data_IF_562294265757
#
_entry.id   IF_562294265757
#
_cell.length_a   1.000
_cell.length_b   1.000
_cell.length_c   1.000
_cell.angle_alpha   90.00
_cell.angle_beta   90.00
_cell.angle_gamma   90.00
#
_symmetry.space_group_name_H-M   'P 1'
#
loop_
_entity.id
_entity.type
_entity.pdbx_description
1 polymer ?
#
# COMPACT_ATOMS: atom_id res chain seq x y z
N UNK A 1 -35.88 -50.53 -17.22
CA UNK A 1 -35.60 -49.85 -15.86
C UNK A 1 -34.67 -49.07 -15.73
N UNK A 2 -35.02 -47.60 -15.40
CA UNK A 2 -33.89 -46.37 -15.56
C UNK A 2 -33.36 -46.13 -14.14
N UNK A 3 -32.31 -46.20 -14.35
CA UNK A 3 -31.28 -45.61 -13.03
C UNK A 3 -29.60 -45.01 -13.95
N UNK A 4 -29.74 -44.50 -15.47
CA UNK A 4 -28.94 -43.28 -15.66
C UNK A 4 -29.11 -42.06 -15.33
N UNK A 5 -29.21 -42.19 -13.56
CA UNK A 5 -29.64 -40.43 -13.18
C UNK A 5 -28.53 -40.03 -12.19
N UNK A 6 -27.61 -39.15 -12.85
CA UNK A 6 -27.27 -37.61 -12.16
C UNK A 6 -25.63 -38.02 -11.86
N UNK A 7 -25.27 -38.34 -12.79
CA UNK A 7 -23.19 -37.81 -12.95
C UNK A 7 -23.13 -36.67 -13.58
N UNK A 8 -23.93 -35.46 -13.68
CA UNK A 8 -23.46 -34.58 -14.49
C UNK A 8 -23.00 -33.25 -13.74
N UNK A 9 -23.36 -33.26 -12.28
CA UNK A 9 -23.27 -31.97 -11.74
C UNK A 9 -21.54 -31.42 -11.37
N UNK A 10 -20.70 -31.82 -12.71
CA UNK A 10 -19.91 -31.34 -12.44
C UNK A 10 -19.47 -29.58 -12.57
N UNK A 11 -19.75 -29.38 -10.71
CA UNK A 11 -20.12 -27.37 -10.66
C UNK A 11 -18.76 -26.75 -11.15
N UNK A 12 -18.95 -26.54 -12.57
CA UNK A 12 -17.86 -25.96 -12.85
C UNK A 12 -17.79 -24.19 -11.47
N UNK A 13 -16.78 -23.93 -10.65
CA UNK A 13 -16.91 -23.02 -10.34
C UNK A 13 -16.10 -21.68 -11.15
N UNK A 14 -17.69 -20.68 -11.04
CA UNK A 14 -17.00 -19.58 -11.86
C UNK A 14 -15.77 -19.25 -11.09
N UNK A 15 -14.42 -18.75 -11.43
CA UNK A 15 -12.97 -17.93 -10.70
C UNK A 15 -13.77 -16.84 -11.20
N UNK A 16 -14.32 -16.10 -10.51
CA UNK A 16 -14.49 -14.72 -10.29
C UNK A 16 -13.25 -14.10 -10.30
N UNK A 17 -12.24 -13.69 -11.03
CA UNK A 17 -11.37 -13.36 -10.77
C UNK A 17 -11.60 -11.67 -10.69
N UNK A 18 -12.00 -11.30 -9.45
CA UNK A 18 -12.42 -10.16 -9.06
C UNK A 18 -11.20 -9.41 -9.94
N UNK A 19 -11.10 -8.17 -10.63
CA UNK A 19 -10.41 -7.25 -10.63
C UNK A 19 -9.69 -6.38 -9.71
N UNK A 20 -10.04 -6.70 -8.74
CA UNK A 20 -9.80 -6.40 -7.46
C UNK A 20 -8.61 -6.76 -6.65
N UNK A 21 -8.61 -7.97 -7.34
CA UNK A 21 -7.31 -9.14 -7.04
C UNK A 21 -5.60 -8.18 -7.75
N UNK A 22 -5.73 -8.06 -8.92
CA UNK A 22 -4.67 -6.72 -9.41
C UNK A 22 -4.50 -5.89 -8.43
N UNK A 23 -5.87 -4.84 -8.16
CA UNK A 23 -4.70 -3.43 -7.41
C UNK A 23 -4.80 -4.05 -6.69
N UNK A 24 -4.85 -4.91 -5.53
CA UNK A 24 -4.26 -5.26 -4.33
C UNK A 24 -2.30 -5.26 -5.10
N UNK A 25 -1.92 -6.13 -5.90
CA UNK A 25 -0.84 -6.05 -6.07
C UNK A 25 0.10 -4.77 -6.53
N UNK A 26 -0.67 -3.67 -7.04
CA UNK A 26 -0.27 -2.46 -6.26
C UNK A 26 0.48 -1.90 -5.69
N UNK A 27 -0.34 -2.18 -4.69
CA UNK A 27 -0.16 -1.18 -3.27
C UNK A 27 0.49 -2.71 -2.36
N UNK A 28 1.01 -3.40 -2.67
CA UNK A 28 2.10 -4.45 -2.18
C UNK A 28 3.74 -4.25 -1.85
N UNK A 29 3.98 -2.88 -1.73
CA UNK A 29 4.81 -2.05 -1.19
C UNK A 29 6.30 -3.24 -0.93
N UNK A 30 6.83 -3.27 -2.40
CA UNK A 30 8.28 -5.00 -1.79
C UNK A 30 9.45 -4.65 -1.63
N UNK A 31 9.27 -3.30 -2.10
CA UNK A 31 10.83 -2.85 -2.33
C UNK A 31 11.20 -1.43 -1.64
N UNK A 32 12.16 -1.03 -1.11
CA UNK A 32 12.44 0.32 -1.24
C UNK A 32 12.23 1.23 -1.83
N UNK A 33 12.61 1.20 -3.20
CA UNK A 33 12.03 2.45 -4.14
C UNK A 33 10.76 2.15 -4.05
N UNK A 34 9.95 1.65 -3.99
CA UNK A 34 8.50 1.94 -3.87
C UNK A 34 7.81 2.55 -3.02
N UNK A 35 8.06 2.13 -1.72
CA UNK A 35 8.19 3.30 -0.83
C UNK A 35 8.24 4.36 -0.75
N UNK A 36 9.88 4.27 -0.81
CA UNK A 36 10.13 6.38 -1.61
C UNK A 36 9.19 6.70 -2.61
N UNK A 37 8.64 6.16 -3.78
CA UNK A 37 7.83 6.55 -4.55
C UNK A 37 6.44 7.22 -4.00
N UNK A 38 5.72 6.30 -2.67
CA UNK A 38 4.81 6.46 -2.21
C UNK A 38 5.06 8.03 -1.27
N UNK A 39 5.87 7.29 -0.32
CA UNK A 39 6.09 8.88 0.37
C UNK A 39 6.22 10.13 -0.58
N UNK A 40 6.69 10.06 -1.69
CA UNK A 40 7.11 11.05 -2.55
C UNK A 40 5.92 12.19 -2.94
N UNK A 41 5.21 10.70 -3.35
CA UNK A 41 3.19 11.12 -3.65
C UNK A 41 2.93 11.56 -3.06
N UNK A 42 3.20 11.31 -1.42
CA UNK A 42 2.01 11.79 -0.33
C UNK A 42 2.60 13.22 -0.28
N UNK A 43 3.78 13.73 -0.37
CA UNK A 43 4.98 14.49 0.23
C UNK A 43 4.28 15.48 -0.62
N UNK A 44 4.06 15.17 -1.95
CA UNK A 44 3.86 16.41 -3.15
C UNK A 44 2.88 16.58 -2.94
N UNK A 45 1.64 15.86 -2.74
CA UNK A 45 0.26 15.93 -2.92
C UNK A 45 -0.43 17.12 -0.85
N UNK A 46 0.36 16.90 0.12
CA UNK A 46 0.69 17.52 1.45
C UNK A 46 1.36 18.60 0.85
N UNK A 47 2.35 19.05 0.62
CA UNK A 47 2.75 20.46 0.18
C UNK A 47 2.04 21.09 -0.65
N UNK A 48 1.66 20.54 -1.79
CA UNK A 48 0.84 21.71 -2.64
C UNK A 48 -0.73 21.87 -1.79
N UNK A 49 -1.27 21.33 -0.90
CA UNK A 49 -2.28 21.62 0.10
C UNK A 49 -1.57 22.22 0.74
N UNK A 50 -0.77 22.19 1.64
CA UNK A 50 -0.11 23.09 2.47
C UNK A 50 0.00 24.65 2.03
N UNK A 51 0.98 24.96 0.84
CA UNK A 51 1.11 26.11 0.37
C UNK A 51 -0.02 26.59 0.15
N UNK A 52 -1.20 26.50 -0.68
CA UNK A 52 -2.70 26.89 -0.75
C UNK A 52 -2.81 27.41 0.89
N UNK A 53 -2.81 26.76 1.94
CA UNK A 53 -3.18 27.54 3.58
C UNK A 53 -2.28 28.56 3.63
N UNK A 54 -1.21 28.56 3.65
CA UNK A 54 0.04 29.41 3.25
C UNK A 54 -0.38 31.05 2.58
N UNK A 55 -0.71 30.57 1.89
CA UNK A 55 -0.80 31.59 0.77
C UNK A 55 -1.83 32.66 1.20
N UNK A 56 -3.13 32.25 1.73
CA UNK A 56 -4.04 32.74 2.05
C UNK A 56 -4.53 32.99 3.75
N UNK A 57 -3.86 32.16 4.64
CA UNK A 57 -3.47 33.03 6.02
C UNK A 57 -2.17 33.35 6.25
N UNK A 58 -1.90 34.66 6.04
CA UNK A 58 -0.63 35.40 6.53
C UNK A 58 -1.01 35.44 8.31
N UNK A 59 0.30 34.39 8.90
CA UNK A 59 0.53 33.87 9.92
C UNK A 59 1.01 32.84 9.92
N UNK A 60 2.10 32.27 11.60
CA UNK A 60 1.90 31.66 12.00
C UNK A 60 1.25 30.02 11.55
N UNK A 61 -0.07 29.90 11.45
CA UNK A 61 -0.86 28.47 11.11
C UNK A 61 -0.63 28.24 10.13
N UNK A 62 0.25 28.96 8.87
CA UNK A 62 0.31 28.23 7.77
C UNK A 62 1.24 27.38 7.82
N UNK A 63 2.34 27.89 8.11
CA UNK A 63 3.66 27.21 9.19
C UNK A 63 3.66 26.17 10.11
N UNK A 64 2.95 26.13 10.90
CA UNK A 64 2.40 25.59 11.93
C UNK A 64 1.57 23.92 11.14
N UNK A 65 0.80 24.47 10.01
CA UNK A 65 0.40 23.21 8.96
C UNK A 65 1.38 22.40 8.49
N UNK A 66 2.13 23.25 7.85
CA UNK A 66 3.35 22.86 7.10
C UNK A 66 3.90 21.77 7.52
N UNK A 67 4.40 22.35 8.62
CA UNK A 67 5.56 21.63 9.54
C UNK A 67 4.26 20.33 10.12
N UNK A 68 3.41 20.17 10.63
CA UNK A 68 2.55 19.31 11.01
C UNK A 68 2.20 18.19 9.55
N UNK A 69 1.56 18.49 8.59
CA UNK A 69 1.56 17.73 7.35
C UNK A 69 2.59 17.44 6.91
N UNK A 70 4.33 18.08 6.95
CA UNK A 70 5.44 16.92 6.93
C UNK A 70 6.08 16.06 7.63
N UNK A 71 5.40 16.22 9.38
CA UNK A 71 5.69 15.41 10.51
C UNK A 71 5.02 14.74 10.25
N UNK A 72 3.49 14.44 9.72
CA UNK A 72 2.74 13.06 9.63
C UNK A 72 3.45 12.23 8.36
N UNK A 73 3.63 13.00 7.37
CA UNK A 73 4.85 12.82 6.40
C UNK A 73 5.86 11.66 6.51
N UNK A 74 7.03 12.06 7.40
CA UNK A 74 7.88 11.68 8.00
C UNK A 74 7.32 9.92 9.00
N UNK A 75 6.15 10.41 9.97
CA UNK A 75 5.81 9.55 10.82
C UNK A 75 5.85 8.13 9.72
N UNK A 76 4.48 8.44 8.38
CA UNK A 76 3.89 7.28 7.83
C UNK A 76 4.79 6.91 6.88
N UNK A 77 6.09 7.87 5.86
CA UNK A 77 6.96 7.18 5.48
C UNK A 77 8.27 5.90 6.72
N UNK A 78 8.53 6.63 8.16
CA UNK A 78 9.35 5.31 8.80
C UNK A 78 8.33 4.06 9.14
N UNK A 79 7.03 4.05 9.09
CA UNK A 79 6.42 2.84 8.82
C UNK A 79 6.35 1.77 7.79
N UNK A 80 6.21 2.96 6.54
CA UNK A 80 5.83 1.98 5.17
C UNK A 80 7.50 1.61 5.04
N UNK A 81 8.81 2.11 5.42
CA UNK A 81 9.90 1.74 5.44
C UNK A 81 9.99 0.48 6.53
N UNK A 82 10.04 0.31 7.60
CA UNK A 82 9.64 -0.46 8.77
C UNK A 82 9.60 -1.85 7.79
N UNK A 83 7.73 -1.41 7.55
CA UNK A 83 7.01 -2.49 6.73
C UNK A 83 7.64 -3.34 5.70
N UNK A 84 8.88 -2.86 4.95
CA UNK A 84 9.59 -3.46 3.49
C UNK A 84 10.46 -4.34 4.43
N UNK A 85 11.32 -3.85 5.09
CA UNK A 85 12.58 -4.03 5.83
C UNK A 85 12.13 -5.43 6.84
N UNK A 86 11.07 -5.47 7.17
CA UNK A 86 10.53 -6.81 8.30
C UNK A 86 10.16 -8.07 6.56
N UNK A 87 9.56 -7.56 5.28
CA UNK A 87 9.09 -8.11 4.59
C UNK A 87 10.77 -8.89 3.98
N UNK A 88 11.48 -8.18 3.61
CA UNK A 88 12.97 -7.88 3.20
C UNK A 88 13.27 -8.98 4.05
N UNK A 89 13.34 -8.95 5.65
CA UNK A 89 13.88 -10.17 6.88
C UNK A 89 13.67 -11.39 7.02
N UNK A 90 12.01 -11.20 6.83
CA UNK A 90 10.84 -12.49 6.89
C UNK A 90 11.53 -13.42 5.23
N UNK A 91 11.76 -12.63 4.27
CA UNK A 91 12.21 -13.61 3.20
C UNK A 91 13.54 -14.24 3.66
N UNK A 92 14.57 -13.30 3.56
CA UNK A 92 16.07 -14.09 4.10
C UNK A 92 15.68 -15.49 4.98
N UNK A 93 15.08 -14.92 6.48
CA UNK A 93 15.00 -15.49 7.17
C UNK A 93 14.16 -17.30 6.77
N UNK A 94 13.83 -17.71 5.54
CA UNK A 94 13.01 -18.44 4.98
C UNK A 94 14.03 -19.21 4.23
N UNK A 95 15.41 -18.75 3.75
CA UNK A 95 16.23 -19.70 3.11
C UNK A 95 17.74 -20.34 3.58
N UNK A 96 17.34 -19.15 5.26
CA UNK A 96 18.16 -19.96 6.26
C UNK A 96 18.06 -21.38 6.94
N UNK A 97 16.66 -21.79 6.80
CA UNK A 97 15.92 -22.58 7.69
C UNK A 97 16.17 -24.10 6.21
N UNK A 98 16.77 -23.86 5.42
CA UNK A 98 17.05 -25.08 4.46
C UNK A 98 18.38 -26.22 4.56
N UNK A 99 18.55 -27.12 5.36
CA UNK A 99 19.78 -27.88 5.63
C UNK A 99 20.85 -28.08 4.53
#
# INVERSE_FOLDING_TARGET
>A
MTTDHDRSTATRRPRGRGVWAGFKRLFAVKTKFEAFLVIYALATGAVERGLGYVERLPGTSGWLFFAACTGVVFIAGGKILDAVERDERDRDSGLDIAP
#
